data_IF_942386759601
#
_entry.id   IF_942386759601
#
_cell.length_a   1.000
_cell.length_b   1.000
_cell.length_c   1.000
_cell.angle_alpha   90.00
_cell.angle_beta   90.00
_cell.angle_gamma   90.00
#
_symmetry.space_group_name_H-M   'P 1'
#
loop_
_entity.id
_entity.type
_entity.pdbx_description
1 polymer ?
#
# COMPACT_ATOMS: atom_id res chain seq x y z
N UNK A 1 3.57 -4.41 -1.43
CA UNK A 1 3.91 -4.73 0.32
C UNK A 1 1.90 -4.66 0.64
N UNK A 2 1.67 -4.79 1.65
CA UNK A 2 -0.02 -5.02 2.14
C UNK A 2 -0.13 -5.05 3.12
N UNK A 3 -0.90 -4.15 3.82
CA UNK A 3 -0.61 -3.61 5.38
C UNK A 3 -2.30 -3.63 5.71
N UNK A 4 -2.46 -4.91 6.56
CA UNK A 4 -3.46 -5.32 7.15
C UNK A 4 -4.13 -4.73 8.41
N UNK A 5 -5.09 -3.83 8.90
CA UNK A 5 -5.11 -3.27 9.52
C UNK A 5 -6.53 -3.23 10.44
N UNK A 6 -6.76 -3.63 11.40
CA UNK A 6 -7.96 -4.16 12.42
C UNK A 6 -8.21 -3.28 13.34
N UNK A 7 -9.42 -2.13 13.81
CA UNK A 7 -10.32 -1.08 14.39
C UNK A 7 -9.88 -1.80 15.85
N UNK A 8 -10.00 -3.10 16.51
CA UNK A 8 -10.32 -3.68 17.35
C UNK A 8 -9.04 -3.73 17.73
N UNK A 9 -7.62 -3.89 17.16
CA UNK A 9 -6.31 -4.22 17.49
C UNK A 9 -5.16 -2.91 17.23
N UNK A 10 -5.17 -2.38 15.76
CA UNK A 10 -4.50 -0.90 15.89
C UNK A 10 -4.99 0.31 16.28
N UNK A 11 -6.15 0.27 16.69
CA UNK A 11 -6.79 1.56 17.69
C UNK A 11 -6.00 1.55 18.98
N UNK A 12 -5.98 0.19 19.76
CA UNK A 12 -5.59 0.25 20.98
C UNK A 12 -4.27 1.66 20.90
N UNK A 13 -4.09 2.20 22.33
CA UNK A 13 -3.11 3.45 22.29
C UNK A 13 -2.03 3.16 22.43
N UNK A 14 -1.67 1.76 22.73
CA UNK A 14 -0.79 1.35 22.89
C UNK A 14 0.31 0.09 21.47
N UNK A 15 -0.86 0.45 20.62
CA UNK A 15 -0.97 -0.18 19.28
C UNK A 15 -0.26 0.46 18.32
N UNK A 16 -1.00 1.53 18.25
CA UNK A 16 -1.33 2.98 17.25
C UNK A 16 -0.22 3.57 16.61
N UNK A 17 0.82 3.75 18.34
CA UNK A 17 1.86 4.75 17.86
C UNK A 17 2.88 3.54 16.85
N UNK A 18 3.05 2.37 16.69
CA UNK A 18 3.76 1.74 15.59
C UNK A 18 3.38 1.76 14.50
N UNK A 19 2.33 2.51 13.90
CA UNK A 19 1.72 2.79 12.62
C UNK A 19 1.94 4.04 12.84
N UNK A 20 1.66 4.61 13.56
CA UNK A 20 2.14 6.37 13.15
C UNK A 20 3.51 6.55 12.73
N UNK A 21 4.35 5.55 13.66
CA UNK A 21 5.80 5.81 13.22
C UNK A 21 6.04 5.15 11.95
N UNK A 22 5.21 3.85 11.70
CA UNK A 22 5.38 3.21 10.37
C UNK A 22 5.36 4.51 8.94
N UNK A 23 3.92 4.90 9.36
CA UNK A 23 3.82 6.11 8.50
C UNK A 23 4.95 7.62 8.49
N UNK A 24 4.92 8.15 9.43
CA UNK A 24 6.44 9.20 9.54
C UNK A 24 7.42 8.60 8.52
N UNK A 25 7.91 6.95 9.01
CA UNK A 25 8.99 6.79 8.34
C UNK A 25 8.59 6.69 6.57
N UNK A 26 7.52 5.79 6.21
CA UNK A 26 7.38 6.35 4.63
C UNK A 26 7.55 7.74 3.88
N UNK A 27 6.97 8.16 4.66
CA UNK A 27 6.70 9.92 4.27
C UNK A 27 7.92 10.20 4.39
N UNK A 28 8.90 10.19 4.89
CA UNK A 28 9.92 10.45 5.06
C UNK A 28 11.59 9.64 3.72
N UNK A 29 10.87 9.27 3.03
CA UNK A 29 11.04 8.68 1.73
C UNK A 29 11.57 9.68 0.72
N UNK A 30 12.32 9.90 0.02
CA UNK A 30 12.71 11.15 -1.00
C UNK A 30 11.44 10.47 -2.18
N UNK A 31 10.99 11.88 -2.72
CA UNK A 31 9.50 11.66 -3.72
C UNK A 31 9.60 10.47 -5.03
N UNK A 32 8.93 9.74 -5.27
CA UNK A 32 9.01 9.17 -6.14
C UNK A 32 9.59 7.24 -5.71
N UNK A 33 10.50 7.55 -4.39
CA UNK A 33 10.39 6.09 -3.98
C UNK A 33 9.34 5.03 -3.53
N UNK A 34 8.41 5.88 -3.03
CA UNK A 34 7.38 5.12 -2.38
C UNK A 34 5.68 5.05 -2.93
N UNK A 35 5.05 4.00 -3.08
CA UNK A 35 4.02 4.20 -3.48
C UNK A 35 2.71 4.32 -2.98
N UNK A 36 1.79 4.90 -2.33
CA UNK A 36 0.79 4.51 -1.55
C UNK A 36 -0.10 4.59 -2.06
N UNK A 37 -1.15 3.63 -2.05
CA UNK A 37 -2.42 3.45 -3.39
C UNK A 37 -3.36 2.48 -2.74
N UNK A 38 -4.52 2.72 -3.63
CA UNK A 38 -5.66 1.64 -3.38
C UNK A 38 -5.10 0.43 -3.99
N UNK A 39 -6.07 -0.58 -3.43
CA UNK A 39 -5.69 -1.83 -4.17
C UNK A 39 -6.41 -1.98 -5.88
N UNK A 40 -7.39 -1.11 -5.66
CA UNK A 40 -7.77 -0.60 -7.10
C UNK A 40 -6.89 0.14 -8.40
N UNK A 41 -6.54 0.69 -7.65
CA UNK A 41 -5.24 1.66 -8.77
C UNK A 41 -3.94 1.25 -8.87
N UNK A 42 -3.55 0.06 -8.01
CA UNK A 42 -2.89 -1.30 -8.74
C UNK A 42 -3.37 -2.04 -9.64
N UNK A 43 -4.43 -2.37 -9.72
CA UNK A 43 -5.16 -2.87 -11.09
C UNK A 43 -5.55 -2.44 -11.99
N UNK A 44 -5.84 -1.52 -11.56
CA UNK A 44 -5.77 -0.45 -13.21
C UNK A 44 -4.40 0.14 -14.00
N UNK A 45 -3.31 0.22 -12.85
CA UNK A 45 -2.11 0.68 -13.31
C UNK A 45 -1.51 -0.71 -13.98
N UNK A 46 -1.61 -1.94 -13.89
CA UNK A 46 -1.43 -3.23 -14.08
C UNK A 46 -2.15 -3.58 -15.53
N UNK A 47 -3.62 -3.61 -15.40
CA UNK A 47 -4.22 -3.73 -16.85
C UNK A 47 -3.91 -2.65 -17.95
N UNK A 48 -3.36 -1.44 -17.36
CA UNK A 48 -2.83 -0.86 -18.58
C UNK A 48 -1.68 -0.59 -18.79
N UNK A 49 -0.62 -1.24 -17.90
CA UNK A 49 0.69 -1.12 -18.34
C UNK A 49 0.93 -2.95 -18.94
N UNK A 50 0.35 -3.41 -18.35
CA UNK A 50 0.53 -5.24 -18.77
C UNK A 50 -0.46 -5.87 -19.33
N UNK A 51 -1.25 -4.68 -20.58
CA UNK A 51 -2.31 -5.77 -20.82
C UNK A 51 -2.90 -7.46 -20.95
N UNK A 52 -3.80 -8.23 -20.47
CA UNK A 52 -3.76 -9.36 -20.77
C UNK A 52 -3.36 -9.57 -22.21
N UNK A 53 -2.99 -10.29 -23.10
CA UNK A 53 -2.78 -10.85 -24.22
C UNK A 53 -3.46 -12.62 -24.68
N UNK A 54 -4.65 -12.99 -24.88
CA UNK A 54 -4.77 -13.99 -24.97
C UNK A 54 -3.85 -14.69 -25.98
N UNK A 55 -3.49 -15.99 -25.38
CA UNK A 55 -3.20 -16.95 -25.93
C UNK A 55 -1.46 -16.56 -26.05
N UNK A 56 -0.74 -16.04 -25.30
CA UNK A 56 0.28 -16.29 -24.73
C UNK A 56 0.81 -17.35 -23.36
N UNK A 57 1.17 -18.46 -23.70
CA UNK A 57 1.84 -19.78 -22.66
C UNK A 57 2.74 -19.22 -21.64
#
# INVERSE_FOLDING_TARGET
MTIGLHCRIIGKPGRFQALKRFVEYISSKPAGQVWITRRVDIAEHWRSKYPYQKGKR
#
